data_IF_679971369737
#
_entry.id   IF_679971369737
#
_cell.length_a   1.000
_cell.length_b   1.000
_cell.length_c   1.000
_cell.angle_alpha   90.00
_cell.angle_beta   90.00
_cell.angle_gamma   90.00
#
_symmetry.space_group_name_H-M   'P 1'
#
loop_
_entity.id
_entity.type
_entity.pdbx_description
1 polymer ?
#
# COMPACT_ATOMS: atom_id res chain seq x y z
N UNK A 1 4.32 33.57 18.81
CA UNK A 1 4.06 32.52 17.93
C UNK A 1 4.40 30.88 19.02
N UNK A 2 3.82 30.03 18.70
CA UNK A 2 4.47 28.62 18.65
C UNK A 2 5.31 28.16 17.84
N UNK A 3 6.37 27.17 18.16
CA UNK A 3 7.15 26.55 17.11
C UNK A 3 5.91 26.01 16.66
N UNK A 4 5.80 25.89 14.80
CA UNK A 4 5.03 24.63 14.29
C UNK A 4 5.53 23.99 13.28
N UNK A 5 5.49 22.74 13.38
CA UNK A 5 6.20 22.09 11.76
C UNK A 5 5.29 21.21 11.25
N UNK A 6 5.08 21.00 9.90
CA UNK A 6 4.02 20.21 9.03
C UNK A 6 4.76 19.13 8.54
N UNK A 7 4.46 18.08 8.50
CA UNK A 7 4.63 16.89 7.81
C UNK A 7 3.64 16.22 6.77
N UNK A 8 3.62 15.13 5.96
CA UNK A 8 2.58 14.51 5.38
C UNK A 8 2.28 13.41 6.15
N UNK A 9 1.22 13.00 5.83
CA UNK A 9 0.04 12.26 6.60
C UNK A 9 1.02 10.36 6.78
N UNK A 10 1.75 10.23 5.84
CA UNK A 10 2.25 9.40 5.26
C UNK A 10 3.81 9.01 6.37
N UNK A 11 4.39 10.41 5.93
CA UNK A 11 5.30 10.41 6.91
C UNK A 11 5.16 9.81 7.96
N UNK A 12 4.15 11.07 8.95
CA UNK A 12 3.74 11.17 10.14
C UNK A 12 3.36 9.49 10.77
N UNK A 13 2.72 8.68 9.65
CA UNK A 13 2.31 7.51 10.30
C UNK A 13 4.00 6.27 9.94
N UNK A 14 4.59 6.39 9.19
CA UNK A 14 5.63 5.45 9.27
C UNK A 14 6.86 6.29 10.44
N UNK A 15 6.60 7.36 11.08
CA UNK A 15 7.55 7.85 12.03
C UNK A 15 6.79 7.65 13.48
N UNK A 16 5.77 7.50 13.78
CA UNK A 16 4.81 6.47 14.72
C UNK A 16 4.87 5.04 14.99
N UNK A 17 5.33 4.10 13.65
CA UNK A 17 5.54 3.25 14.01
C UNK A 17 6.69 3.01 14.20
N UNK A 18 7.66 3.52 14.40
CA UNK A 18 9.14 3.86 14.70
C UNK A 18 9.14 3.61 16.29
N UNK A 19 8.50 4.61 16.17
CA UNK A 19 8.33 5.49 17.96
C UNK A 19 7.46 4.32 19.10
N UNK A 20 6.53 3.57 18.24
CA UNK A 20 5.48 3.54 19.02
C UNK A 20 4.62 2.01 18.26
N UNK A 21 5.03 1.69 17.76
CA UNK A 21 4.44 0.78 16.37
C UNK A 21 4.94 -0.70 16.33
N UNK A 22 4.64 -0.92 15.06
CA UNK A 22 5.51 -2.47 14.80
C UNK A 22 6.90 -2.38 14.18
N UNK A 23 7.11 -1.23 14.02
CA UNK A 23 8.78 -0.98 13.74
C UNK A 23 9.68 -0.18 14.64
N UNK A 24 9.30 -0.69 15.86
CA UNK A 24 10.16 0.06 17.26
C UNK A 24 11.50 -1.08 17.03
N UNK A 25 12.71 0.27 16.87
CA UNK A 25 13.78 -0.61 16.56
C UNK A 25 14.70 -0.76 15.39
N UNK A 26 13.31 -0.58 14.41
CA UNK A 26 13.87 -1.06 13.01
C UNK A 26 14.62 0.47 12.41
N UNK A 27 15.99 0.36 11.94
CA UNK A 27 16.35 1.97 11.48
C UNK A 27 15.65 1.74 9.89
N UNK A 28 15.67 1.11 9.37
CA UNK A 28 14.97 0.87 7.68
C UNK A 28 13.96 0.69 7.39
N UNK A 29 12.85 1.09 7.29
CA UNK A 29 11.40 0.73 7.22
C UNK A 29 10.78 1.74 5.83
N UNK A 30 10.07 0.93 5.63
CA UNK A 30 8.94 1.98 4.65
C UNK A 30 7.47 1.62 5.11
N UNK A 31 6.61 2.33 5.40
CA UNK A 31 5.27 2.53 5.30
C UNK A 31 4.46 2.23 3.71
N UNK A 32 4.03 1.49 3.88
CA UNK A 32 2.75 1.78 2.30
C UNK A 32 1.39 1.84 3.02
N UNK A 33 0.56 3.15 2.89
CA UNK A 33 -0.73 3.08 3.33
C UNK A 33 -1.33 2.77 1.99
N UNK A 34 -2.13 1.76 1.80
CA UNK A 34 -3.57 1.72 0.55
C UNK A 34 -4.76 2.21 1.34
N UNK A 35 -5.14 3.02 0.81
CA UNK A 35 -6.54 3.91 1.14
C UNK A 35 -6.67 4.51 -0.22
N UNK A 36 -7.76 5.70 0.15
CA UNK A 36 -8.37 6.37 -0.97
C UNK A 36 -7.28 6.81 -2.09
N UNK A 37 -5.95 6.63 -1.87
CA UNK A 37 -4.66 6.83 -2.67
C UNK A 37 -3.63 5.57 -2.20
N UNK A 38 -2.27 6.01 -2.42
CA UNK A 38 -1.38 5.00 -2.32
C UNK A 38 0.04 6.06 -2.12
N UNK A 39 0.00 5.90 0.36
CA UNK A 39 0.92 6.85 0.75
C UNK A 39 2.05 6.15 0.89
N UNK A 40 3.25 6.85 0.89
CA UNK A 40 4.40 6.13 1.23
C UNK A 40 4.87 6.97 1.92
N UNK A 41 5.68 6.30 3.44
CA UNK A 41 6.31 7.20 4.65
C UNK A 41 7.93 6.36 4.67
N UNK A 42 9.63 6.62 4.33
CA UNK A 42 10.33 6.22 4.61
C UNK A 42 11.29 6.45 5.90
N UNK A 43 11.52 5.56 6.65
CA UNK A 43 12.48 5.65 7.32
C UNK A 43 13.84 5.19 7.13
N UNK A 44 15.08 5.89 6.68
CA UNK A 44 16.31 5.39 6.52
C UNK A 44 17.51 5.77 7.29
N UNK A 45 17.71 4.99 8.28
CA UNK A 45 19.94 5.59 9.01
C UNK A 45 18.95 5.98 10.53
N UNK A 46 17.39 5.25 10.85
CA UNK A 46 16.64 5.59 11.80
C UNK A 46 16.10 7.14 11.62
N UNK A 47 16.23 7.84 10.13
CA UNK A 47 15.76 9.37 10.02
C UNK A 47 14.33 9.23 8.47
N UNK A 48 13.29 10.19 9.14
CA UNK A 48 12.64 10.01 7.58
C UNK A 48 13.04 10.78 7.08
N UNK A 49 12.51 10.16 5.51
CA UNK A 49 12.93 10.87 4.30
C UNK A 49 11.78 11.41 4.17
N UNK A 50 12.03 12.89 4.01
CA UNK A 50 10.93 13.76 3.86
C UNK A 50 11.58 14.06 1.78
N UNK A 51 12.75 14.23 1.64
CA UNK A 51 13.07 15.13 0.59
C UNK A 51 13.48 16.72 1.01
N UNK A 52 13.51 17.24 0.06
CA UNK A 52 13.59 18.66 -0.46
C UNK A 52 12.59 18.80 -0.17
N UNK A 53 12.40 19.94 0.41
CA UNK A 53 10.97 20.82 0.83
C UNK A 53 9.92 20.03 1.47
N UNK A 54 10.24 18.72 1.63
CA UNK A 54 8.97 17.83 1.94
C UNK A 54 8.16 16.55 0.68
N UNK A 55 8.78 16.98 -0.04
CA UNK A 55 8.16 16.63 -1.76
C UNK A 55 9.20 15.52 -1.67
N UNK A 56 9.60 14.36 -1.42
CA UNK A 56 10.22 13.01 -1.01
C UNK A 56 8.98 12.09 -0.53
N UNK A 57 9.71 10.78 -1.26
CA UNK A 57 8.93 9.50 -0.63
C UNK A 57 7.56 9.51 -1.46
N UNK A 58 7.24 9.93 -2.37
CA UNK A 58 5.84 10.24 -2.95
C UNK A 58 5.78 8.89 -4.34
N UNK A 59 5.92 8.01 -3.65
CA UNK A 59 6.69 6.17 -4.30
C UNK A 59 5.03 5.85 -5.05
N UNK A 60 3.90 6.10 -4.50
CA UNK A 60 2.40 5.57 -4.66
C UNK A 60 2.32 6.53 -6.25
N UNK A 61 3.30 7.71 -7.02
CA UNK A 61 3.05 7.98 -7.90
C UNK A 61 4.41 7.69 -8.97
N UNK A 62 5.19 6.77 -8.39
CA UNK A 62 6.23 5.90 -9.81
C UNK A 62 4.87 5.44 -10.29
N UNK A 63 5.66 5.47 -11.77
CA UNK A 63 4.92 4.82 -12.54
C UNK A 63 5.14 2.84 -12.99
N UNK A 64 3.93 2.81 -12.42
CA UNK A 64 3.61 0.99 -12.71
C UNK A 64 3.57 0.26 -13.97
N UNK A 65 3.21 1.39 -14.42
CA UNK A 65 2.48 0.71 -16.22
C UNK A 65 2.71 1.75 -16.75
N UNK A 66 3.50 2.00 -17.92
CA UNK A 66 3.47 3.25 -18.62
C UNK A 66 2.57 3.14 -19.44
N UNK A 67 2.10 4.55 -19.94
CA UNK A 67 0.90 4.98 -20.35
C UNK A 67 -0.59 4.31 -20.15
N UNK A 68 -0.32 3.44 -18.63
CA UNK A 68 -1.80 3.00 -18.06
C UNK A 68 -2.86 3.85 -17.73
N UNK A 69 -3.40 3.72 -16.58
CA UNK A 69 -4.73 4.14 -16.01
C UNK A 69 -4.00 5.40 -15.66
N UNK A 70 -5.08 6.97 -15.70
CA UNK A 70 -5.44 7.99 -15.24
C UNK A 70 -5.04 7.95 -13.95
N UNK A 71 -4.10 9.05 -13.28
CA UNK A 71 -3.93 9.02 -12.01
C UNK A 71 -4.48 10.63 -11.78
N UNK A 72 -4.89 10.79 -10.40
CA UNK A 72 -5.26 12.17 -9.77
C UNK A 72 -4.07 13.07 -9.72
N UNK A 73 -2.96 12.37 -9.79
CA UNK A 73 -2.07 13.04 -9.99
C UNK A 73 -1.84 14.71 -11.39
N UNK A 74 -2.61 14.15 -12.46
CA UNK A 74 -2.45 14.42 -13.90
C UNK A 74 -1.89 13.39 -14.68
N UNK A 75 -0.67 12.38 -14.11
CA UNK A 75 -0.19 11.27 -14.98
C UNK A 75 -0.93 10.39 -15.41
N UNK A 76 -0.42 9.27 -16.11
CA UNK A 76 -0.99 7.81 -16.51
C UNK A 76 -0.29 6.89 -15.95
N UNK A 77 -0.30 6.10 -15.45
CA UNK A 77 0.31 4.91 -14.83
C UNK A 77 0.91 4.82 -13.55
N UNK A 78 0.83 5.98 -13.01
CA UNK A 78 1.24 5.72 -11.32
C UNK A 78 0.65 4.16 -10.60
N UNK A 79 1.63 3.90 -9.44
CA UNK A 79 1.15 2.68 -8.67
C UNK A 79 0.22 2.73 -8.10
N UNK A 80 -0.50 4.31 -7.17
CA UNK A 80 -1.95 4.48 -6.92
C UNK A 80 -3.17 4.08 -7.74
N UNK A 81 -2.79 4.06 -9.04
CA UNK A 81 -3.74 3.88 -10.05
C UNK A 81 -4.34 2.65 -10.25
N UNK A 82 -3.36 1.78 -9.84
CA UNK A 82 -3.49 0.08 -9.24
C UNK A 82 -3.82 -0.53 -8.12
N UNK A 83 -3.25 0.20 -7.10
CA UNK A 83 -3.26 -0.49 -6.17
C UNK A 83 -3.47 0.51 -4.62
N UNK A 84 -4.33 1.12 -4.56
CA UNK A 84 -5.19 2.04 -3.81
C UNK A 84 -6.45 1.14 -3.64
N UNK A 85 -6.92 1.26 -2.73
CA UNK A 85 -8.69 0.86 -2.65
C UNK A 85 -9.39 1.19 -3.68
N UNK A 86 -9.41 2.75 -3.99
CA UNK A 86 -10.04 3.53 -5.06
C UNK A 86 -9.87 2.42 -6.41
N UNK A 87 -8.78 2.02 -6.50
CA UNK A 87 -8.05 1.30 -7.79
C UNK A 87 -8.87 0.21 -7.60
N UNK A 88 -8.87 -0.65 -6.38
CA UNK A 88 -9.45 -1.91 -6.69
C UNK A 88 -11.08 -1.82 -6.75
N UNK A 89 -11.71 -0.82 -6.26
CA UNK A 89 -13.48 -0.66 -6.15
C UNK A 89 -13.42 -0.76 -7.75
N UNK A 90 -12.67 0.07 -8.42
CA UNK A 90 -12.59 0.31 -10.68
C UNK A 90 -12.38 -0.78 -10.89
N UNK A 91 -11.32 -1.20 -10.59
CA UNK A 91 -11.44 -3.30 -10.96
C UNK A 91 -12.26 -3.88 -10.53
N UNK A 92 -13.21 -4.12 -9.46
CA UNK A 92 -14.43 -4.72 -9.21
C UNK A 92 -15.65 -4.41 -9.80
N UNK A 93 -15.58 -3.13 -10.52
CA UNK A 93 -16.82 -2.52 -10.79
C UNK A 93 -17.12 -2.80 -12.60
N UNK A 94 -15.52 -2.73 -13.14
CA UNK A 94 -15.00 -2.83 -14.31
C UNK A 94 -15.76 -4.98 -14.28
N UNK A 95 -15.10 -5.44 -14.18
CA UNK A 95 -15.16 -6.96 -13.66
C UNK A 95 -16.60 -7.60 -13.27
N UNK A 96 -17.46 -6.65 -12.91
CA UNK A 96 -19.01 -7.04 -12.51
C UNK A 96 -19.66 -6.46 -13.84
N UNK A 97 -19.04 -5.35 -14.76
CA UNK A 97 -19.87 -4.97 -15.98
C UNK A 97 -19.67 -6.48 -16.75
N UNK A 98 -19.02 -6.79 -16.73
CA UNK A 98 -18.44 -7.95 -17.59
C UNK A 98 -18.98 -9.38 -17.45
N UNK A 99 -18.82 -9.36 -15.89
CA UNK A 99 -19.65 -10.84 -15.51
C UNK A 99 -20.67 -9.86 -14.71
N UNK A 100 -21.85 -10.19 -15.61
CA UNK A 100 -23.15 -9.59 -14.71
C UNK A 100 -23.95 -10.25 -13.88
N UNK A 101 -23.18 -12.05 -13.87
CA UNK A 101 -23.54 -13.11 -12.66
C UNK A 101 -23.19 -13.18 -11.42
N UNK A 102 -21.78 -12.46 -11.57
CA UNK A 102 -20.74 -11.95 -10.16
C UNK A 102 -21.61 -11.35 -9.36
N UNK A 103 -21.71 -11.77 -7.81
CA UNK A 103 -21.84 -11.29 -7.02
C UNK A 103 -21.77 -9.98 -6.87
N UNK A 104 -20.91 -9.52 -6.85
CA UNK A 104 -20.21 -8.11 -7.54
C UNK A 104 -20.88 -6.86 -8.05
N UNK A 105 -21.78 -7.81 -9.30
CA UNK A 105 -22.84 -6.37 -9.84
C UNK A 105 -23.83 -6.16 -9.38
N UNK A 106 -24.22 -6.71 -8.19
CA UNK A 106 -25.59 -6.76 -7.12
C UNK A 106 -25.15 -5.25 -6.12
N UNK A 107 -23.90 -5.08 -5.99
CA UNK A 107 -23.51 -3.85 -5.54
C UNK A 107 -23.35 -2.34 -6.17
N UNK A 108 -23.26 -2.76 -7.46
CA UNK A 108 -23.94 -1.44 -8.37
C UNK A 108 -22.92 -0.56 -8.12
N UNK A 109 -23.33 0.58 -8.00
CA UNK A 109 -22.18 1.82 -7.63
C UNK A 109 -21.33 2.10 -5.95
N UNK A 110 -22.42 1.11 -4.91
CA UNK A 110 -22.21 1.03 -3.83
C UNK A 110 -20.90 -0.02 -3.39
N UNK A 111 -20.07 -0.72 -4.51
CA UNK A 111 -19.35 -1.56 -4.35
C UNK A 111 -18.15 -1.11 -3.47
N UNK A 112 -17.70 -1.38 -2.53
CA UNK A 112 -16.57 -1.06 -1.88
C UNK A 112 -15.20 -2.40 -1.65
N UNK A 113 -14.66 -1.93 -1.55
CA UNK A 113 -13.15 -2.70 -1.50
C UNK A 113 -13.56 -4.10 -0.48
N UNK A 114 -14.04 -3.82 0.63
CA UNK A 114 -14.41 -5.51 1.40
C UNK A 114 -15.46 -6.15 0.57
N UNK A 115 -16.26 -6.06 -0.27
CA UNK A 115 -17.22 -6.90 -0.73
C UNK A 115 -16.76 -7.59 -2.33
N UNK A 116 -15.47 -6.44 -2.88
CA UNK A 116 -14.72 -7.67 -3.49
C UNK A 116 -13.75 -8.68 -2.92
N UNK A 117 -13.49 -8.51 -1.55
CA UNK A 117 -12.48 -9.88 -0.77
C UNK A 117 -13.87 -10.42 -0.63
N UNK A 118 -14.95 -10.25 0.10
CA UNK A 118 -16.09 -11.37 0.90
C UNK A 118 -16.46 -12.30 -0.47
N UNK A 119 -16.40 -11.75 -1.68
CA UNK A 119 -17.28 -12.28 -2.56
C UNK A 119 -16.02 -13.16 -3.12
N UNK A 120 -14.66 -13.27 -3.18
CA UNK A 120 -13.47 -13.67 -3.26
C UNK A 120 -13.71 -15.49 -2.97
N UNK A 121 -14.08 -15.18 -0.95
CA UNK A 121 -14.23 -15.74 -0.28
C UNK A 121 -15.02 -16.64 -0.33
N UNK A 122 -16.11 -15.80 -0.84
CA UNK A 122 -17.52 -16.70 -1.15
C UNK A 122 -16.90 -17.46 -2.48
N UNK A 123 -16.21 -17.70 -3.24
CA UNK A 123 -15.84 -18.52 -4.64
C UNK A 123 -16.16 -17.52 -5.35
N UNK A 124 -16.67 -16.56 -5.62
CA UNK A 124 -17.13 -15.92 -6.78
C UNK A 124 -15.24 -15.60 -7.52
N UNK A 125 -15.15 -16.60 -8.69
CA UNK A 125 -13.75 -16.69 -9.46
C UNK A 125 -13.43 -15.12 -10.42
N UNK A 126 -14.69 -14.16 -10.36
CA UNK A 126 -15.05 -13.01 -10.85
C UNK A 126 -13.34 -12.14 -10.36
N UNK A 127 -14.26 -12.29 -8.40
CA UNK A 127 -13.70 -11.61 -7.62
C UNK A 127 -12.47 -11.76 -7.23
N UNK A 128 -12.13 -13.01 -7.42
CA UNK A 128 -11.36 -14.37 -7.07
C UNK A 128 -9.86 -13.62 -8.11
N UNK A 129 -10.31 -13.31 -9.52
CA UNK A 129 -9.39 -12.88 -10.51
C UNK A 129 -9.06 -11.36 -10.10
N UNK A 130 -9.99 -10.77 -9.85
CA UNK A 130 -9.85 -9.37 -9.79
C UNK A 130 -8.61 -9.07 -8.32
N UNK A 131 -8.93 -9.54 -7.47
CA UNK A 131 -7.66 -9.99 -6.12
C UNK A 131 -6.78 -10.35 -6.68
N UNK A 132 -6.15 -11.60 -7.28
CA UNK A 132 -5.05 -12.02 -7.96
C UNK A 132 -4.02 -10.70 -8.88
N UNK A 133 -4.91 -9.87 -9.97
CA UNK A 133 -4.45 -9.05 -10.46
C UNK A 133 -4.28 -7.99 -9.32
N UNK A 134 -5.01 -7.34 -8.07
CA UNK A 134 -4.85 -6.34 -7.44
C UNK A 134 -3.31 -6.58 -6.40
N UNK A 135 -2.98 -8.15 -6.04
CA UNK A 135 -1.97 -8.29 -5.35
C UNK A 135 -0.82 -8.28 -5.99
N UNK A 136 -0.71 -8.75 -7.15
CA UNK A 136 0.50 -8.21 -7.85
C UNK A 136 0.98 -6.66 -7.96
N UNK A 137 -0.11 -5.89 -7.99
CA UNK A 137 -0.14 -4.56 -8.45
C UNK A 137 0.45 -3.72 -7.47
N UNK A 138 0.20 -4.59 -5.77
CA UNK A 138 0.35 -4.22 -4.74
C UNK A 138 1.74 -4.29 -4.88
N UNK A 139 1.96 -5.59 -4.46
CA UNK A 139 3.62 -6.21 -4.53
C UNK A 139 4.28 -6.06 -5.44
N UNK A 140 4.54 -5.68 -6.93
CA UNK A 140 5.14 -5.24 -7.56
C UNK A 140 5.66 -3.89 -7.33
N UNK A 141 4.85 -2.76 -6.45
CA UNK A 141 5.54 -1.74 -6.12
C UNK A 141 6.24 -1.74 -5.04
N UNK A 142 5.57 -2.46 -3.76
CA UNK A 142 6.51 -3.17 -2.86
C UNK A 142 7.45 -3.77 -3.12
N UNK A 143 8.01 -4.58 -3.84
CA UNK A 143 9.41 -5.29 -4.53
C UNK A 143 10.44 -3.88 -5.18
N UNK A 144 9.47 -2.36 -5.93
CA UNK A 144 10.51 -1.71 -6.46
C UNK A 144 11.18 -1.14 -5.28
N UNK A 145 10.28 -1.17 -4.09
CA UNK A 145 10.93 -0.06 -2.74
C UNK A 145 11.88 -1.11 -2.25
N UNK A 146 11.31 -2.31 -2.12
CA UNK A 146 12.86 -3.35 -1.55
C UNK A 146 13.75 -3.21 -2.01
N UNK A 147 13.34 -2.97 -3.56
CA UNK A 147 14.97 -3.54 -4.53
C UNK A 147 15.71 -2.05 -4.79
N UNK A 148 15.10 -0.85 -4.36
CA UNK A 148 15.60 0.49 -4.26
C UNK A 148 16.16 0.83 -2.92
N UNK A 149 15.95 0.36 -1.58
CA UNK A 149 15.58 0.75 -0.25
C UNK A 149 16.70 0.10 0.07
N UNK A 150 16.50 -1.40 0.31
CA UNK A 150 16.83 -2.35 1.01
C UNK A 150 16.11 -2.34 1.96
N UNK A 151 15.04 -2.20 2.99
CA UNK A 151 14.22 -2.07 4.25
C UNK A 151 14.81 -3.02 4.89
N UNK A 152 14.37 -2.94 6.14
CA UNK A 152 14.84 -4.03 7.39
C UNK A 152 12.82 -4.70 7.25
N UNK A 153 12.13 -3.80 7.20
CA UNK A 153 10.78 -4.07 7.41
C UNK A 153 9.70 -2.94 6.22
N UNK A 154 8.68 -3.97 5.94
CA UNK A 154 7.77 -3.05 5.01
C UNK A 154 6.54 -3.09 6.14
N UNK A 155 5.76 -2.39 6.30
CA UNK A 155 4.64 -1.95 6.90
C UNK A 155 3.82 -1.74 6.28
N UNK A 156 2.52 -2.67 5.57
CA UNK A 156 0.90 -2.26 5.25
C UNK A 156 0.24 -1.67 5.79
N UNK A 157 -0.04 -0.23 5.74
CA UNK A 157 -0.97 0.26 6.53
C UNK A 157 -2.76 0.97 5.95
N UNK A 158 -3.14 1.69 5.74
CA UNK A 158 -4.35 2.03 5.64
C UNK A 158 -6.19 1.09 5.82
N UNK A 159 -6.75 0.78 4.64
CA UNK A 159 -8.33 0.47 5.35
C UNK A 159 -8.27 -0.96 4.55
N UNK A 160 -7.10 -1.32 3.62
CA UNK A 160 -7.19 -2.07 2.86
C UNK A 160 -6.60 -3.49 3.86
N UNK A 161 -5.11 -3.15 4.82
CA UNK A 161 -4.22 -3.60 5.34
C UNK A 161 -5.18 -4.37 6.55
N UNK A 162 -6.45 -4.09 6.89
CA UNK A 162 -7.48 -5.02 7.62
C UNK A 162 -7.69 -6.10 7.47
N UNK A 163 -7.31 -6.07 6.00
CA UNK A 163 -7.71 -7.47 5.38
C UNK A 163 -6.87 -9.40 6.12
N UNK A 164 -5.48 -8.02 6.47
CA UNK A 164 -4.83 -9.44 7.23
C UNK A 164 -4.07 -10.23 6.13
N UNK A 165 -4.14 -11.60 6.30
CA UNK A 165 -3.22 -12.10 6.05
C UNK A 165 -3.85 -12.76 4.55
N UNK A 166 -5.26 -12.47 3.65
CA UNK A 166 -5.40 -12.18 2.84
C UNK A 166 -4.88 -11.22 1.80
N UNK A 167 -4.38 -9.77 2.50
CA UNK A 167 -3.41 -9.50 1.71
C UNK A 167 -1.92 -9.74 2.06
N UNK A 168 -1.55 -9.66 2.96
CA UNK A 168 -0.06 -10.14 3.34
C UNK A 168 0.94 -11.29 2.90
N UNK A 169 0.06 -12.38 3.19
CA UNK A 169 0.26 -13.90 2.28
C UNK A 169 0.76 -13.50 0.91
N UNK A 170 0.18 -12.87 -0.02
CA UNK A 170 0.26 -13.04 -1.66
C UNK A 170 1.55 -11.72 -2.09
N UNK A 171 1.16 -10.89 -0.95
CA UNK A 171 2.17 -9.87 -1.22
C UNK A 171 3.76 -10.84 -0.86
N UNK A 172 3.90 -10.97 0.67
CA UNK A 172 4.99 -11.49 0.90
C UNK A 172 5.57 -12.54 -0.28
N UNK A 173 4.66 -13.58 -0.49
CA UNK A 173 5.10 -14.68 -1.58
C UNK A 173 5.82 -13.97 -2.82
N UNK A 174 5.01 -13.34 -3.69
CA UNK A 174 5.56 -12.29 -4.90
C UNK A 174 6.76 -11.76 -4.08
N UNK A 175 7.01 -10.46 -2.89
CA UNK A 175 8.34 -10.00 -3.03
C UNK A 175 9.27 -11.21 -2.77
N UNK A 176 9.23 -12.29 -2.18
CA UNK A 176 10.63 -13.20 -2.19
C UNK A 176 10.97 -13.88 -3.05
N UNK A 177 9.87 -14.05 -4.25
CA UNK A 177 10.33 -14.59 -5.52
C UNK A 177 10.62 -13.52 -6.62
N UNK A 178 10.11 -12.38 -6.07
CA UNK A 178 10.60 -11.30 -7.39
C UNK A 178 11.70 -10.30 -7.13
N UNK A 179 11.94 -9.74 -5.75
CA UNK A 179 12.48 -9.13 -5.19
C UNK A 179 14.40 -10.04 -5.94
N UNK A 180 15.31 -8.69 -6.02
CA UNK A 180 16.95 -8.73 -6.92
C UNK A 180 17.24 -9.89 -5.84
N UNK A 181 18.26 -10.82 -6.44
CA UNK A 181 18.32 -11.50 -5.13
C UNK A 181 17.36 -12.99 -5.13
N UNK A 182 16.03 -12.68 -5.05
CA UNK A 182 15.55 -14.15 -5.05
C UNK A 182 15.47 -14.92 -3.52
N UNK A 183 15.38 -16.14 -3.66
CA UNK A 183 15.24 -16.88 -2.49
C UNK A 183 16.94 -17.00 -1.91
N UNK A 184 17.83 -16.48 -2.42
CA UNK A 184 19.01 -16.43 -1.69
C UNK A 184 19.31 -15.21 -0.96
N UNK A 185 18.60 -14.23 -1.36
CA UNK A 185 18.28 -12.90 -0.36
C UNK A 185 17.25 -12.90 1.02
N UNK A 186 17.66 -12.60 2.23
CA UNK A 186 16.44 -12.31 3.06
C UNK A 186 15.46 -11.64 3.22
N UNK A 187 14.52 -11.52 2.41
CA UNK A 187 13.18 -10.51 2.16
C UNK A 187 13.25 -10.00 3.52
N UNK A 188 12.98 -8.64 3.66
CA UNK A 188 12.24 -7.83 4.75
C UNK A 188 10.90 -8.62 5.14
N UNK A 189 11.13 -8.10 6.59
CA UNK A 189 9.81 -8.75 7.21
C UNK A 189 8.15 -7.45 6.96
N UNK A 190 7.41 -8.49 6.49
CA UNK A 190 6.12 -7.55 5.85
C UNK A 190 5.42 -8.09 6.63
N UNK A 191 4.80 -7.00 7.15
CA UNK A 191 3.34 -6.77 8.52
C UNK A 191 2.46 -5.96 8.33
N UNK A 192 1.35 -5.83 8.82
CA UNK A 192 0.25 -4.95 8.88
C UNK A 192 1.06 -3.80 9.75
N UNK A 193 0.48 -2.46 9.71
CA UNK A 193 0.95 -1.28 10.49
C UNK A 193 -0.09 -1.86 11.54
N UNK A 194 0.79 -1.37 12.72
CA UNK A 194 0.09 -1.38 14.01
C UNK A 194 -0.79 -0.31 14.58
N UNK A 195 -0.64 0.54 14.33
CA UNK A 195 -1.57 2.18 14.81
C UNK A 195 -2.75 2.65 14.46
N UNK A 196 -2.61 2.13 13.10
CA UNK A 196 -4.07 2.63 12.17
C UNK A 196 -4.14 4.05 12.72
N UNK A 197 -5.36 4.20 12.55
CA UNK A 197 -5.85 5.67 12.99
C UNK A 197 -4.73 6.83 13.67
N UNK A 198 -4.26 6.31 15.01
CA UNK A 198 -3.57 7.19 15.90
C UNK A 198 -2.50 7.62 15.22
N UNK A 199 -1.47 6.79 13.86
CA UNK A 199 -0.26 6.59 13.64
C UNK A 199 -0.35 8.14 13.20
N UNK A 200 -1.04 9.01 12.47
CA UNK A 200 -1.06 10.21 12.28
C UNK A 200 -0.68 11.16 13.13
N UNK A 201 -1.32 11.34 14.94
CA UNK A 201 -1.28 12.01 15.93
C UNK A 201 -0.42 11.81 16.59
N UNK A 202 0.36 10.76 17.04
CA UNK A 202 1.46 10.06 17.25
C UNK A 202 3.01 10.44 16.59
N UNK A 203 2.78 10.41 15.33
CA UNK A 203 3.74 10.75 14.35
C UNK A 203 3.97 12.22 14.32
N UNK A 204 2.62 13.25 14.50
CA UNK A 204 2.94 14.15 14.37
C UNK A 204 3.89 15.09 15.94
N UNK A 205 3.50 14.34 16.95
CA UNK A 205 4.17 14.66 18.17
C UNK A 205 5.36 14.28 18.25
N UNK A 206 5.69 13.31 17.42
CA UNK A 206 7.01 12.69 17.26
C UNK A 206 8.24 13.52 16.25
N UNK A 207 7.37 14.62 15.65
CA UNK A 207 8.34 15.20 14.70
C UNK A 207 8.88 16.42 15.13
#
# INVERSE_FOLDING_TARGET
>A
GLPCRLSNDANCAALAETVAGAAVGCRNMVLVTLGTGVGVGIVSDGKLLEGVGGTGAEAGHAILVLDGEPCTCGRKGCWEAYASATALIRQGKRAASAHPESPLARCGDALTAKDVFDAADGGDETAQAVLAQYYVYVAAGVTDLVNILGPEMVLIGGGISRQGERLLSPVREYVAANCFGGHDRLPPVIEAARLGNEAGIIGAAAL
#
